data_IF_024510067441
#
_entry.id   IF_024510067441
#
_cell.length_a   1.000
_cell.length_b   1.000
_cell.length_c   1.000
_cell.angle_alpha   90.00
_cell.angle_beta   90.00
_cell.angle_gamma   90.00
#
_symmetry.space_group_name_H-M   'P 1'
#
loop_
_entity.id
_entity.type
_entity.pdbx_description
1 polymer ?
#
# COMPACT_ATOMS: atom_id res chain seq x y z
N UNK A 1 -12.08 -15.96 -9.99
CA UNK A 1 -10.35 -15.24 -9.40
C UNK A 1 -10.23 -14.45 -9.38
N UNK A 2 -10.35 -13.68 -8.31
CA UNK A 2 -9.81 -12.11 -8.05
C UNK A 2 -8.25 -11.97 -8.55
N UNK A 3 -7.92 -10.53 -9.03
CA UNK A 3 -6.72 -10.12 -9.03
C UNK A 3 -6.28 -8.89 -8.12
N UNK A 4 -5.68 -8.82 -7.91
CA UNK A 4 -5.25 -7.74 -7.37
C UNK A 4 -4.13 -6.94 -8.01
N UNK A 5 -3.92 -5.99 -8.32
CA UNK A 5 -2.97 -4.65 -8.46
C UNK A 5 -2.35 -4.07 -7.33
N UNK A 6 -1.03 -3.74 -6.70
CA UNK A 6 0.06 -3.76 -5.53
C UNK A 6 0.37 -2.32 -5.65
N UNK A 7 -0.32 -1.18 -4.63
CA UNK A 7 0.46 -0.27 -5.43
C UNK A 7 1.10 -0.31 -3.34
N UNK A 8 2.72 -0.02 -3.28
CA UNK A 8 2.97 0.06 -2.45
C UNK A 8 3.83 1.39 -1.75
N UNK A 9 3.96 1.69 -0.87
CA UNK A 9 4.69 3.28 -0.48
C UNK A 9 4.62 3.69 0.48
N UNK A 10 5.22 4.91 0.85
CA UNK A 10 5.09 5.22 2.35
C UNK A 10 3.72 5.65 2.46
N UNK A 11 3.24 6.71 2.10
CA UNK A 11 2.13 7.56 2.23
C UNK A 11 2.24 8.20 3.01
N UNK A 12 2.65 9.15 3.13
CA UNK A 12 3.01 10.12 4.45
C UNK A 12 2.94 11.46 4.32
N UNK A 13 2.20 11.95 4.44
CA UNK A 13 0.64 10.83 3.88
C UNK A 13 0.56 10.89 2.14
N UNK A 14 -0.46 10.78 2.46
CA UNK A 14 -1.11 10.30 1.07
C UNK A 14 -1.59 11.61 0.29
N UNK A 15 -0.91 11.47 -1.18
CA UNK A 15 -1.41 12.63 -1.99
C UNK A 15 -2.24 12.07 -3.14
N UNK A 16 -2.79 13.21 -3.77
CA UNK A 16 -3.32 13.34 -4.97
C UNK A 16 -3.02 12.04 -5.81
N UNK A 17 -1.65 12.48 -6.02
CA UNK A 17 -1.02 11.58 -6.79
C UNK A 17 -0.91 10.21 -6.93
N UNK A 18 -0.79 9.75 -5.68
CA UNK A 18 -1.05 8.26 -4.93
C UNK A 18 -2.15 7.92 -5.29
N UNK A 19 -3.41 8.59 -5.41
CA UNK A 19 -4.78 8.08 -5.24
C UNK A 19 -4.97 8.12 -7.07
N UNK A 20 -4.30 8.72 -8.25
CA UNK A 20 -4.12 8.95 -9.42
C UNK A 20 -3.59 7.53 -9.70
N UNK A 21 -3.14 7.02 -9.36
CA UNK A 21 -1.87 6.04 -9.12
C UNK A 21 -3.15 5.12 -10.05
N UNK A 22 -3.61 4.43 -8.58
CA UNK A 22 -4.50 3.86 -8.61
C UNK A 22 -5.79 3.60 -9.79
N UNK A 23 -6.32 5.16 -9.62
CA UNK A 23 -7.19 5.47 -10.72
C UNK A 23 -6.64 4.91 -12.24
N UNK A 24 -5.53 5.50 -12.32
CA UNK A 24 -4.97 4.67 -13.89
C UNK A 24 -4.48 3.16 -13.92
N UNK A 25 -4.28 2.62 -12.73
CA UNK A 25 -3.93 0.81 -12.73
C UNK A 25 -5.22 0.16 -12.34
N UNK A 26 -6.50 1.08 -12.44
CA UNK A 26 -7.93 0.38 -12.40
C UNK A 26 -8.34 0.46 -13.68
N UNK A 27 -7.92 1.73 -14.50
CA UNK A 27 -8.29 1.39 -16.17
C UNK A 27 -7.54 0.83 -16.81
N UNK A 28 -6.46 0.97 -16.73
CA UNK A 28 -5.48 -0.16 -17.26
C UNK A 28 -5.54 -1.89 -16.79
N UNK A 29 -6.19 -1.91 -15.97
CA UNK A 29 -6.46 -3.55 -15.61
C UNK A 29 -8.01 -3.43 -14.95
N UNK A 30 -8.91 -3.65 -15.85
CA UNK A 30 -10.25 -4.07 -16.06
C UNK A 30 -10.18 -5.07 -14.66
N UNK A 31 -11.63 -4.96 -13.85
CA UNK A 31 -11.48 -6.33 -12.92
C UNK A 31 -10.62 -6.76 -11.89
N UNK A 32 -9.59 -5.72 -11.75
CA UNK A 32 -8.37 -6.14 -10.63
C UNK A 32 -9.16 -5.17 -9.54
N UNK A 33 -8.60 -5.81 -8.51
CA UNK A 33 -9.00 -5.19 -7.25
C UNK A 33 -7.65 -3.90 -7.03
N UNK A 34 -7.71 -2.87 -7.05
CA UNK A 34 -6.68 -2.19 -6.15
C UNK A 34 -6.13 -2.37 -5.27
N UNK A 35 -5.16 -2.49 -4.33
CA UNK A 35 -4.48 -2.89 -2.68
C UNK A 35 -3.15 -2.05 -3.00
N UNK A 36 -3.68 -0.90 -1.77
CA UNK A 36 -2.86 -0.22 -1.32
C UNK A 36 -1.69 -0.74 -0.15
N UNK A 37 -0.84 -0.89 0.20
CA UNK A 37 0.19 -1.07 1.12
C UNK A 37 1.27 -0.06 1.82
N UNK A 38 0.78 0.61 2.71
CA UNK A 38 1.70 1.18 3.36
C UNK A 38 2.99 0.80 4.25
N UNK A 39 4.42 1.38 3.87
CA UNK A 39 5.47 0.58 4.46
C UNK A 39 5.47 0.94 5.94
N UNK A 40 6.42 0.07 6.51
CA UNK A 40 6.46 0.11 8.25
C UNK A 40 7.11 2.02 8.49
N UNK A 41 6.96 2.50 9.86
CA UNK A 41 7.66 3.68 9.90
C UNK A 41 9.48 3.28 9.92
N UNK A 42 10.01 1.96 10.23
CA UNK A 42 11.21 1.99 10.34
C UNK A 42 12.02 2.40 9.15
N UNK A 43 10.96 2.07 7.85
CA UNK A 43 11.13 1.74 6.49
C UNK A 43 11.94 3.90 6.11
N UNK A 44 10.78 4.69 6.25
CA UNK A 44 10.61 6.51 6.57
C UNK A 44 12.07 6.63 6.50
N UNK A 45 12.33 6.39 8.17
CA UNK A 45 13.71 6.87 8.65
C UNK A 45 15.32 6.28 8.06
N UNK A 46 15.14 4.76 7.17
CA UNK A 46 16.44 4.20 7.22
C UNK A 46 16.74 4.51 5.62
N UNK A 47 15.45 4.75 4.82
CA UNK A 47 15.52 5.05 3.30
C UNK A 47 15.66 6.10 3.15
N UNK A 48 14.61 7.12 3.68
CA UNK A 48 14.47 8.23 3.34
C UNK A 48 14.91 9.26 4.08
N UNK A 49 15.67 9.06 4.95
CA UNK A 49 16.66 9.84 5.41
C UNK A 49 15.76 10.86 6.64
N UNK A 50 14.67 10.54 6.69
CA UNK A 50 13.71 11.76 7.44
C UNK A 50 13.69 11.26 8.87
N UNK A 51 13.53 12.53 9.43
CA UNK A 51 13.14 12.89 10.58
C UNK A 51 12.52 12.02 11.49
N UNK A 52 12.49 11.86 12.46
CA UNK A 52 11.26 11.62 12.88
C UNK A 52 10.02 12.47 13.23
N UNK A 53 10.28 13.33 13.79
CA UNK A 53 9.09 14.34 13.71
C UNK A 53 8.27 14.65 12.14
N UNK A 54 8.94 14.19 10.89
CA UNK A 54 8.33 14.53 9.77
C UNK A 54 7.48 13.45 9.66
N UNK A 55 7.18 12.26 10.43
CA UNK A 55 6.68 11.05 9.90
C UNK A 55 5.78 10.77 10.38
N UNK A 56 4.68 11.34 10.14
CA UNK A 56 3.58 10.44 10.64
C UNK A 56 2.87 9.05 11.29
N UNK A 57 2.78 8.74 12.13
CA UNK A 57 2.83 7.20 12.53
C UNK A 57 2.19 5.76 11.56
N UNK A 58 2.28 4.87 11.28
CA UNK A 58 1.58 3.99 10.84
C UNK A 58 0.08 3.80 10.56
N UNK A 59 -0.28 3.85 12.23
CA UNK A 59 -2.04 4.19 11.92
C UNK A 59 -2.21 5.04 11.56
N UNK A 60 -2.01 6.58 11.75
CA UNK A 60 -2.33 7.54 11.52
C UNK A 60 -2.03 7.80 9.91
N UNK A 61 -1.23 7.16 9.39
CA UNK A 61 -0.80 7.44 7.88
C UNK A 61 -1.96 5.70 7.10
N UNK A 62 -2.34 4.54 7.35
CA UNK A 62 -3.06 4.41 6.96
C UNK A 62 -4.92 4.68 7.00
N UNK A 63 -4.57 5.38 8.47
CA UNK A 63 -6.72 5.87 8.31
C UNK A 63 -6.37 6.87 7.30
N UNK A 64 -5.67 7.62 6.97
CA UNK A 64 -5.60 9.12 5.88
C UNK A 64 -6.07 8.14 4.57
N UNK A 65 -5.07 7.27 4.23
CA UNK A 65 -5.11 6.20 3.04
C UNK A 65 -6.73 5.81 2.89
N UNK A 66 -6.91 5.50 4.18
CA UNK A 66 -8.07 5.04 3.80
C UNK A 66 -9.02 5.95 3.20
N UNK A 67 -9.38 6.88 4.18
CA UNK A 67 -10.18 7.94 4.17
C UNK A 67 -9.90 8.40 1.94
N UNK A 68 -8.85 8.78 1.93
CA UNK A 68 -8.61 8.63 0.44
C UNK A 68 -9.05 8.10 -0.78
N UNK A 69 -8.94 6.99 -0.54
CA UNK A 69 -8.76 5.70 -1.16
C UNK A 69 -10.25 5.02 -1.71
N UNK A 70 -10.79 4.95 -0.57
CA UNK A 70 -12.23 4.69 -0.30
C UNK A 70 -13.35 4.77 -1.38
N UNK A 71 -13.58 6.19 -1.39
CA UNK A 71 -14.61 6.64 -2.39
C UNK A 71 -14.55 5.76 -3.48
N UNK A 72 -13.26 5.56 -4.42
CA UNK A 72 -12.68 4.49 -5.30
C UNK A 72 -13.24 3.41 -5.36
N UNK A 73 -13.17 2.58 -4.05
CA UNK A 73 -13.08 0.96 -4.19
C UNK A 73 -12.43 1.03 -4.01
N UNK A 74 -11.32 1.09 -3.60
CA UNK A 74 -9.43 0.86 -3.27
C UNK A 74 -9.76 0.40 -2.01
N UNK A 75 -8.86 -0.61 -1.80
CA UNK A 75 -8.28 -1.69 -0.52
C UNK A 75 -7.05 -0.75 0.02
N UNK A 76 -7.32 -1.12 1.14
CA UNK A 76 -5.76 -0.91 2.26
C UNK A 76 -5.64 -2.50 2.72
N UNK A 77 -4.17 -2.52 3.01
CA UNK A 77 -3.66 -3.38 3.77
C UNK A 77 -2.51 -3.24 4.65
N UNK A 78 -2.87 -3.64 5.46
CA UNK A 78 -1.70 -3.13 6.96
C UNK A 78 -0.66 -4.40 7.23
N UNK A 79 -0.51 -5.21 6.22
CA UNK A 79 0.32 -6.39 6.66
C UNK A 79 1.88 -6.14 6.97
N UNK A 80 2.45 -4.68 6.32
CA UNK A 80 3.65 -3.82 6.80
C UNK A 80 3.64 -3.32 7.55
N UNK A 81 3.06 -2.27 7.64
CA UNK A 81 2.81 -0.95 8.80
C UNK A 81 2.33 -1.37 9.76
N UNK A 82 1.81 -2.37 10.28
CA UNK A 82 1.55 -3.66 11.74
C UNK A 82 2.29 -4.97 12.02
N UNK A 83 3.43 -4.49 10.32
CA UNK A 83 3.99 -5.85 11.22
C UNK A 83 3.83 -6.76 11.38
N UNK A 84 2.75 -7.59 10.32
CA UNK A 84 2.14 -8.60 9.80
C UNK A 84 3.39 -9.91 8.96
N UNK A 85 4.21 -8.89 8.14
CA UNK A 85 5.01 -9.55 7.32
C UNK A 85 6.49 -8.66 7.80
N UNK A 86 7.58 -9.39 7.05
CA UNK A 86 9.26 -8.45 7.16
C UNK A 86 9.06 -7.44 6.49
N UNK A 87 7.90 -7.29 5.55
CA UNK A 87 7.45 -5.99 4.61
C UNK A 87 8.75 -6.37 3.65
N UNK A 88 9.27 -7.31 3.49
CA UNK A 88 10.15 -8.24 1.95
C UNK A 88 9.13 -8.08 1.00
N UNK A 89 9.07 -7.86 -0.22
CA UNK A 89 8.20 -8.20 -0.88
C UNK A 89 7.91 -9.17 -1.30
N UNK A 90 9.05 -10.77 -1.13
CA UNK A 90 8.28 -12.32 -1.60
C UNK A 90 7.79 -11.73 0.27
N UNK A 91 8.16 -12.05 1.34
CA UNK A 91 7.02 -12.21 2.37
C UNK A 91 6.20 -11.42 2.30
N UNK A 92 6.05 -10.39 1.66
CA UNK A 92 4.25 -9.94 1.78
C UNK A 92 3.47 -10.20 0.56
N UNK A 93 4.49 -10.87 -0.55
CA UNK A 93 3.48 -11.34 -1.62
C UNK A 93 2.39 -12.91 -1.17
N UNK A 94 3.58 -13.32 -0.18
CA UNK A 94 3.21 -14.84 0.08
C UNK A 94 2.07 -14.84 1.09
N UNK A 95 2.16 -13.51 2.00
CA UNK A 95 0.82 -12.99 3.21
C UNK A 95 -0.08 -12.97 2.25
N UNK A 96 -0.31 -12.22 1.44
CA UNK A 96 -1.30 -11.87 0.10
C UNK A 96 -1.86 -13.11 -0.32
N UNK A 97 -1.08 -13.92 -0.63
CA UNK A 97 -1.50 -14.75 -1.39
C UNK A 97 -2.14 -16.19 -0.55
N UNK A 98 -1.29 -16.30 0.65
CA UNK A 98 -2.63 -16.66 1.63
C UNK A 98 -3.77 -16.49 1.91
N UNK A 99 -3.63 -14.94 1.79
CA UNK A 99 -5.13 -14.78 2.20
C UNK A 99 -6.32 -14.42 1.65
N UNK A 100 -5.57 -14.16 0.61
CA UNK A 100 -6.54 -13.87 -0.59
C UNK A 100 -6.66 -15.30 -1.93
N UNK A 101 -5.34 -15.85 -2.06
CA UNK A 101 -5.32 -17.29 -2.52
C UNK A 101 -5.55 -16.92 -4.32
N UNK A 102 -4.29 -15.82 -4.60
CA UNK A 102 -4.80 -15.19 -6.09
C UNK A 102 -3.53 -14.31 -6.89
N UNK A 103 -3.70 -14.75 -8.25
CA UNK A 103 -2.42 -13.59 -8.69
C UNK A 103 -2.29 -12.37 -8.78
N UNK A 104 -1.13 -11.78 -8.44
CA UNK A 104 -1.00 -10.09 -7.90
C UNK A 104 0.27 -9.54 -9.10
N UNK A 105 0.02 -8.14 -9.13
CA UNK A 105 0.78 -7.69 -9.81
C UNK A 105 1.05 -6.10 -8.47
N UNK A 106 2.34 -5.87 -8.68
CA UNK A 106 3.16 -4.94 -7.81
C UNK A 106 3.36 -3.84 -8.71
N UNK A 107 2.91 -2.56 -8.07
CA UNK A 107 3.50 -1.02 -8.52
C UNK A 107 3.86 -0.60 -7.06
N UNK A 108 5.02 0.25 -7.68
CA UNK A 108 5.61 0.75 -6.30
C UNK A 108 5.89 2.04 -6.62
N UNK A 109 4.94 3.18 -5.63
CA UNK A 109 4.98 4.61 -5.22
C UNK A 109 6.07 5.06 -4.41
N UNK A 110 7.42 5.30 -4.44
CA UNK A 110 8.34 5.39 -3.16
C UNK A 110 8.89 6.75 -3.69
#
# INVERSE_FOLDING_TARGET
>A
MKKFAIIGGSFNPVTKAHVEIGQIASKELPGWQILYIPAPDRFLTSWKSMEKKEILSGKKRLLLLEKAVKPHGFLCEDCEVFGKTSARTYDTMQYLRDRYGQDQRKRTSR
#
